data_IF_410754426683
#
_entry.id   IF_410754426683
#
_cell.length_a   1.000
_cell.length_b   1.000
_cell.length_c   1.000
_cell.angle_alpha   90.00
_cell.angle_beta   90.00
_cell.angle_gamma   90.00
#
_symmetry.space_group_name_H-M   'P 1'
#
loop_
_entity.id
_entity.type
_entity.pdbx_description
1 polymer ?
#
# COMPACT_ATOMS: atom_id res chain seq x y z
N UNK A 1 3.87 -14.55 21.32
CA UNK A 1 2.85 -15.74 20.53
C UNK A 1 3.78 -17.16 20.79
N UNK A 2 2.79 -18.19 21.32
CA UNK A 2 2.87 -19.44 21.34
C UNK A 2 4.19 -20.03 19.32
N UNK A 3 4.71 -19.91 20.13
CA UNK A 3 5.86 -20.63 18.64
C UNK A 3 5.09 -22.03 18.45
N UNK A 4 4.83 -22.16 17.08
CA UNK A 4 4.27 -23.31 16.26
C UNK A 4 5.17 -23.60 15.03
N UNK A 5 5.00 -24.54 14.49
CA UNK A 5 5.88 -24.86 12.92
C UNK A 5 4.78 -23.91 11.99
N UNK A 6 3.67 -24.05 12.26
CA UNK A 6 2.36 -23.47 11.41
C UNK A 6 1.95 -22.04 11.75
N UNK A 7 3.35 -21.66 12.10
CA UNK A 7 3.26 -19.92 12.86
C UNK A 7 4.42 -19.18 12.04
N UNK A 8 4.76 -18.65 10.91
CA UNK A 8 5.70 -17.78 10.55
C UNK A 8 5.90 -15.96 10.99
N UNK A 9 6.73 -15.60 11.22
CA UNK A 9 6.92 -14.38 11.75
C UNK A 9 7.67 -13.84 11.27
N UNK A 10 7.44 -12.13 10.92
CA UNK A 10 8.69 -11.58 10.24
C UNK A 10 9.51 -10.80 11.48
N UNK A 11 11.11 -10.64 11.01
CA UNK A 11 11.61 -10.70 11.85
C UNK A 11 11.28 -8.80 12.72
N UNK A 12 11.10 -8.01 11.90
CA UNK A 12 10.84 -6.77 11.88
C UNK A 12 9.53 -6.07 12.63
N UNK A 13 9.45 -5.20 13.18
CA UNK A 13 8.23 -4.64 13.81
C UNK A 13 8.28 -3.35 12.53
N UNK A 14 6.59 -3.88 12.19
CA UNK A 14 6.15 -2.56 11.09
C UNK A 14 5.25 -1.44 11.80
N UNK A 15 5.84 -0.09 11.18
CA UNK A 15 5.16 1.07 11.67
C UNK A 15 4.32 1.31 10.53
N UNK A 16 2.45 1.43 10.89
CA UNK A 16 2.06 2.00 9.80
C UNK A 16 2.01 3.69 9.63
N UNK A 17 2.23 4.41 7.83
CA UNK A 17 2.01 5.61 7.76
C UNK A 17 0.92 5.52 6.69
N UNK A 18 0.12 6.48 7.09
CA UNK A 18 -1.16 7.25 6.19
C UNK A 18 -0.69 8.37 5.69
N UNK A 19 -1.23 8.80 4.08
CA UNK A 19 -1.27 10.32 3.76
C UNK A 19 -2.62 10.59 3.31
N UNK A 20 -2.54 11.63 3.92
CA UNK A 20 -3.50 12.71 3.84
C UNK A 20 -3.38 13.51 2.99
N UNK A 21 -4.13 13.51 1.93
CA UNK A 21 -4.66 14.55 0.93
C UNK A 21 -4.98 16.01 1.95
N UNK A 22 -4.68 17.03 2.25
CA UNK A 22 -5.55 18.19 2.31
C UNK A 22 -6.16 18.65 1.03
N UNK A 23 -7.74 19.02 1.61
CA UNK A 23 -8.73 19.16 0.87
C UNK A 23 -8.45 20.07 -0.19
N UNK A 24 -7.38 19.40 -1.67
CA UNK A 24 -8.07 20.40 -2.81
C UNK A 24 -9.31 19.95 -3.45
N UNK A 25 -9.93 20.43 -4.61
CA UNK A 25 -10.71 19.86 -5.09
C UNK A 25 -11.06 18.38 -5.78
N UNK A 26 -11.69 18.03 -5.44
CA UNK A 26 -12.31 16.31 -5.80
C UNK A 26 -12.31 16.56 -7.18
N UNK A 27 -11.43 17.13 -7.99
CA UNK A 27 -11.64 16.14 -9.56
C UNK A 27 -12.06 14.80 -9.39
N UNK A 28 -13.14 14.21 -10.19
CA UNK A 28 -13.28 12.84 -10.61
C UNK A 28 -11.91 12.29 -11.43
N UNK A 29 -11.08 13.05 -11.35
CA UNK A 29 -10.59 12.67 -12.16
C UNK A 29 -8.31 12.15 -11.36
N UNK A 30 -8.73 11.94 -9.91
CA UNK A 30 -7.83 11.87 -9.43
C UNK A 30 -7.74 10.54 -9.27
N UNK A 31 -6.19 9.77 -9.48
CA UNK A 31 -5.94 8.36 -9.07
C UNK A 31 -6.20 7.87 -7.67
N UNK A 32 -6.92 6.87 -7.25
CA UNK A 32 -7.93 5.86 -6.41
C UNK A 32 -6.80 5.22 -5.60
N UNK A 33 -6.46 4.85 -4.82
CA UNK A 33 -5.55 3.57 -4.21
C UNK A 33 -3.75 4.51 -3.67
N UNK A 34 -3.17 2.92 -4.38
CA UNK A 34 -1.50 3.00 -4.10
C UNK A 34 -1.11 4.11 -5.21
N UNK A 35 -2.00 4.21 -6.02
CA UNK A 35 -1.65 5.02 -7.47
C UNK A 35 -1.15 6.55 -7.28
N UNK A 36 -1.84 7.26 -6.46
CA UNK A 36 -2.38 8.42 -5.93
C UNK A 36 -0.98 8.86 -5.38
N UNK A 37 -0.24 7.61 -4.59
CA UNK A 37 0.94 8.20 -3.56
C UNK A 37 2.36 7.68 -4.88
N UNK A 38 1.71 6.90 -5.89
CA UNK A 38 2.94 6.17 -6.25
C UNK A 38 4.90 7.38 -6.71
N UNK A 39 4.45 8.31 -7.30
CA UNK A 39 5.48 9.40 -7.03
C UNK A 39 5.89 9.96 -5.97
N UNK A 40 4.76 10.38 -5.14
CA UNK A 40 5.25 11.49 -3.72
C UNK A 40 5.50 10.44 -2.89
N UNK A 41 5.62 8.79 -2.59
CA UNK A 41 5.69 8.25 -1.40
C UNK A 41 6.11 7.10 -1.92
N UNK A 42 5.90 6.64 -2.94
CA UNK A 42 6.60 4.91 -3.17
C UNK A 42 7.29 4.88 -3.95
N UNK A 43 8.10 5.75 -4.97
CA UNK A 43 8.60 6.25 -5.58
C UNK A 43 10.06 6.73 -5.06
N UNK A 44 10.04 7.78 -3.96
CA UNK A 44 10.73 7.89 -3.33
C UNK A 44 11.63 7.30 -1.68
N UNK A 45 10.57 6.15 -1.58
CA UNK A 45 10.85 5.00 -0.62
C UNK A 45 11.93 4.38 -1.03
N UNK A 46 11.14 3.47 -2.19
CA UNK A 46 11.81 2.87 -3.63
C UNK A 46 13.14 3.22 -3.52
N UNK A 47 13.42 4.40 -4.32
CA UNK A 47 14.85 5.11 -4.36
C UNK A 47 16.18 5.29 -3.53
N UNK A 48 15.21 5.25 -1.69
CA UNK A 48 16.07 5.11 -0.65
C UNK A 48 16.15 3.89 -0.06
N UNK A 49 15.83 2.67 -1.10
CA UNK A 49 15.96 1.03 -0.49
C UNK A 49 15.43 1.06 0.72
N UNK A 50 14.06 1.73 0.97
CA UNK A 50 12.95 1.25 1.64
C UNK A 50 12.31 0.32 1.73
N UNK A 51 12.45 -1.16 2.29
CA UNK A 51 10.83 -1.87 2.02
C UNK A 51 9.80 -1.32 2.86
N UNK A 52 8.82 -1.98 1.82
CA UNK A 52 7.56 -1.20 2.25
C UNK A 52 6.28 -2.19 1.91
N UNK A 53 5.89 -2.67 2.84
CA UNK A 53 4.57 -3.23 2.84
C UNK A 53 3.14 -2.66 2.71
N UNK A 54 2.03 -3.03 1.68
CA UNK A 54 0.56 -2.38 1.55
C UNK A 54 -0.26 -2.83 1.79
N UNK A 55 -1.23 -2.32 2.53
CA UNK A 55 -2.35 -2.37 3.22
C UNK A 55 -3.49 -1.62 2.64
N UNK A 56 -4.26 -1.85 1.39
CA UNK A 56 -5.50 -1.06 1.24
C UNK A 56 -6.35 -1.56 1.66
N UNK A 57 -6.93 -0.76 2.40
CA UNK A 57 -8.65 -0.93 2.68
C UNK A 57 -9.69 0.00 2.45
N UNK A 58 -10.89 -0.48 2.63
CA UNK A 58 -12.09 0.49 2.18
C UNK A 58 -11.47 1.86 2.10
N UNK A 59 -11.07 2.08 3.63
CA UNK A 59 -11.33 3.62 4.26
C UNK A 59 -10.02 4.42 3.81
N UNK A 60 -8.98 3.56 3.49
CA UNK A 60 -7.32 4.18 2.92
C UNK A 60 -6.51 3.27 2.71
N UNK A 61 -5.04 3.40 2.65
CA UNK A 61 -4.35 2.74 2.01
C UNK A 61 -2.91 3.06 2.98
N UNK A 62 -2.32 1.84 3.82
CA UNK A 62 -1.57 1.78 4.77
C UNK A 62 -0.18 1.34 4.01
N UNK A 63 0.85 2.77 4.54
CA UNK A 63 2.28 1.61 4.08
C UNK A 63 2.98 1.39 5.47
N UNK A 64 3.03 0.03 5.55
CA UNK A 64 3.90 -0.13 6.28
C UNK A 64 5.34 -0.03 5.91
N UNK A 65 6.32 0.59 6.81
CA UNK A 65 7.92 0.95 6.84
C UNK A 65 8.32 -0.29 8.20
N UNK A 66 9.62 -0.69 7.89
CA UNK A 66 10.11 -1.07 9.85
C UNK A 66 10.49 0.00 10.31
N UNK A 67 10.40 -0.24 11.52
CA UNK A 67 10.18 0.75 12.95
C UNK A 67 11.97 1.45 12.41
N UNK A 68 12.91 0.63 12.47
CA UNK A 68 14.83 1.00 12.10
C UNK A 68 14.36 1.58 10.92
N UNK A 69 13.69 1.42 10.26
CA UNK A 69 13.67 2.68 8.51
C UNK A 69 13.33 4.01 9.14
N UNK A 70 12.23 4.16 9.98
CA UNK A 70 11.76 5.33 10.51
C UNK A 70 12.77 6.76 9.95
N UNK A 71 13.72 7.07 10.52
CA UNK A 71 14.56 8.29 10.70
C UNK A 71 14.77 8.39 9.04
N UNK A 72 15.21 7.13 8.40
CA UNK A 72 15.25 7.99 6.75
C UNK A 72 13.50 7.76 6.12
N UNK A 73 13.06 7.12 6.50
CA UNK A 73 11.19 7.69 5.71
C UNK A 73 11.06 9.06 6.24
N UNK A 74 11.33 9.58 7.63
CA UNK A 74 10.82 10.81 7.32
C UNK A 74 11.55 11.85 6.91
N UNK A 75 13.23 11.64 6.83
CA UNK A 75 13.76 12.40 6.20
C UNK A 75 13.67 12.17 4.72
N UNK A 76 12.89 11.56 3.83
CA UNK A 76 13.16 11.25 2.33
C UNK A 76 11.42 12.01 2.18
N UNK A 77 10.87 12.26 3.26
CA UNK A 77 9.34 12.58 2.67
C UNK A 77 9.27 14.22 3.86
N UNK A 78 10.34 14.32 4.30
CA UNK A 78 9.95 15.89 4.84
C UNK A 78 9.52 16.99 4.34
N UNK A 79 10.71 16.36 3.00
CA UNK A 79 10.45 17.74 1.86
C UNK A 79 9.17 18.02 1.06
N UNK A 80 8.50 17.37 1.23
CA UNK A 80 7.01 17.43 0.77
C UNK A 80 6.07 17.35 1.81
N UNK A 81 6.05 16.31 2.69
CA UNK A 81 5.24 16.14 3.40
C UNK A 81 5.15 16.82 5.29
N UNK A 82 4.33 17.48 5.65
CA UNK A 82 4.17 17.13 7.00
C UNK A 82 4.23 16.14 7.77
N UNK A 83 5.20 15.60 8.46
CA UNK A 83 4.65 14.85 8.83
C UNK A 83 4.31 14.67 10.73
N UNK A 84 2.93 13.88 10.70
CA UNK A 84 2.30 13.93 11.83
C UNK A 84 2.16 12.57 12.84
N UNK A 85 2.25 12.20 14.12
CA UNK A 85 1.93 11.13 14.62
C UNK A 85 0.64 11.03 15.13
N UNK A 86 0.07 10.06 15.26
CA UNK A 86 -0.99 9.66 16.13
C UNK A 86 -0.27 9.24 17.55
N UNK A 87 -1.06 9.81 18.93
CA UNK A 87 -0.90 8.80 20.11
C UNK A 87 -1.98 9.14 20.83
N UNK A 88 -2.67 8.18 21.35
CA UNK A 88 -3.62 8.24 21.70
C UNK A 88 -4.98 8.71 21.23
N UNK A 89 -5.27 8.85 19.98
CA UNK A 89 -5.65 9.26 19.01
C UNK A 89 -5.57 10.89 18.75
N UNK A 90 -4.71 11.39 18.78
CA UNK A 90 -4.65 12.65 18.55
C UNK A 90 -3.63 12.98 18.17
N UNK A 91 -3.51 13.74 17.21
CA UNK A 91 -2.24 14.19 16.16
C UNK A 91 -1.41 15.50 16.84
N UNK A 92 0.21 14.56 17.50
CA UNK A 92 1.08 15.59 18.00
C UNK A 92 2.16 15.70 17.05
N UNK A 93 3.05 16.25 16.98
CA UNK A 93 4.81 16.30 16.75
C UNK A 93 5.44 14.92 17.66
N UNK A 94 6.08 14.26 16.59
CA UNK A 94 6.72 12.94 17.02
C UNK A 94 7.87 12.57 18.00
N UNK A 95 7.24 12.24 19.14
CA UNK A 95 8.19 11.16 19.88
C UNK A 95 7.46 10.14 20.71
N UNK A 96 8.05 8.75 20.53
CA UNK A 96 7.65 8.24 21.70
C UNK A 96 6.91 7.07 21.88
N UNK A 97 7.07 5.83 21.81
CA UNK A 97 5.97 4.44 22.54
C UNK A 97 4.51 4.26 22.41
N UNK A 98 4.58 2.95 21.55
CA UNK A 98 4.13 1.66 22.19
C UNK A 98 2.66 1.74 22.15
N UNK A 99 1.73 0.33 21.45
CA UNK A 99 0.61 -0.40 21.66
C UNK A 99 0.56 -1.52 20.55
N UNK A 100 0.01 -2.53 21.26
CA UNK A 100 -0.30 -3.74 19.81
C UNK A 100 -2.54 -3.87 19.81
N UNK A 101 -2.62 -4.51 18.44
CA UNK A 101 -3.67 -4.94 18.32
C UNK A 101 -4.24 -6.32 17.57
N UNK A 102 -4.87 -6.65 17.96
CA UNK A 102 -5.55 -8.25 16.97
C UNK A 102 -7.14 -8.16 16.35
N UNK A 103 -7.36 -9.12 15.68
CA UNK A 103 -8.50 -8.81 14.30
C UNK A 103 -8.92 -10.53 14.03
N UNK A 104 -9.70 -11.06 14.21
CA UNK A 104 -10.45 -12.03 13.82
C UNK A 104 -11.52 -11.86 12.65
N UNK A 105 -11.50 -12.26 11.40
CA UNK A 105 -12.15 -12.61 10.08
C UNK A 105 -13.12 -13.86 9.76
N UNK A 106 -14.54 -13.58 9.52
CA UNK A 106 -15.68 -13.84 9.75
C UNK A 106 -16.52 -15.45 8.76
N UNK A 107 -17.73 -15.27 8.43
CA UNK A 107 -18.28 -16.03 7.94
C UNK A 107 -19.80 -15.50 6.95
N UNK A 108 -20.20 -15.76 6.13
CA UNK A 108 -21.32 -15.14 4.86
C UNK A 108 -22.09 -14.27 5.35
N UNK A 109 -22.38 -13.04 5.26
CA UNK A 109 -23.04 -11.70 5.27
C UNK A 109 -24.67 -12.23 5.06
N UNK A 110 -25.46 -11.81 5.73
CA UNK A 110 -26.64 -11.74 5.12
C UNK A 110 -26.66 -10.52 4.42
N UNK A 111 -27.83 -10.35 3.83
CA UNK A 111 -28.22 -9.02 2.83
C UNK A 111 -28.32 -7.63 3.26
N UNK A 112 -27.98 -6.93 2.80
CA UNK A 112 -27.75 -5.25 3.31
C UNK A 112 -26.67 -5.00 4.30
N UNK A 113 -25.74 -6.09 5.19
CA UNK A 113 -24.75 -5.70 5.90
C UNK A 113 -23.78 -5.33 5.31
N UNK A 114 -23.28 -5.84 3.64
CA UNK A 114 -22.36 -5.38 2.95
C UNK A 114 -22.31 -4.04 2.48
N UNK A 115 -22.03 -3.03 2.98
CA UNK A 115 -22.15 -1.46 2.00
C UNK A 115 -21.10 -1.81 1.32
N UNK A 116 -20.78 -1.28 -0.33
CA UNK A 116 -20.19 -0.92 -1.48
C UNK A 116 -20.28 0.52 -1.60
N UNK A 117 -18.97 0.81 -2.38
CA UNK A 117 -19.54 2.35 -3.21
C UNK A 117 -19.51 2.15 -4.83
N UNK A 118 -19.18 0.57 -4.75
CA UNK A 118 -19.62 0.65 -6.52
C UNK A 118 -20.47 0.11 -6.84
N UNK A 119 -20.60 1.30 -7.50
CA UNK A 119 -22.15 1.41 -9.10
C UNK A 119 -22.06 0.18 -10.02
N UNK A 120 -21.55 -0.87 -9.79
CA UNK A 120 -21.65 -2.63 -10.41
C UNK A 120 -19.87 -2.61 -10.92
N UNK A 121 -18.79 -1.69 -10.74
CA UNK A 121 -17.65 -1.61 -11.07
C UNK A 121 -16.95 -2.93 -10.08
N UNK A 122 -16.20 -3.56 -10.68
CA UNK A 122 -16.03 -5.29 -10.24
C UNK A 122 -14.54 -4.92 -10.60
N UNK A 123 -13.34 -5.32 -9.33
CA UNK A 123 -12.03 -5.47 -9.04
C UNK A 123 -11.37 -6.97 -9.51
N UNK A 124 -10.51 -6.55 -10.86
CA UNK A 124 -9.66 -7.77 -10.97
C UNK A 124 -8.11 -8.45 -10.14
N UNK A 125 -7.91 -8.78 -10.00
CA UNK A 125 -6.65 -9.33 -8.96
C UNK A 125 -5.79 -9.76 -10.24
N UNK A 126 -4.61 -8.61 -9.66
CA UNK A 126 -3.17 -9.01 -10.30
C UNK A 126 -2.34 -9.41 -9.24
N UNK A 127 -1.98 -11.08 -9.47
CA UNK A 127 -0.73 -11.35 -7.83
C UNK A 127 0.68 -10.97 -8.72
N UNK A 128 1.84 -10.45 -7.77
CA UNK A 128 2.75 -10.28 -8.08
C UNK A 128 3.92 -11.21 -7.36
N UNK A 129 4.59 -11.97 -7.64
CA UNK A 129 5.22 -12.39 -7.68
C UNK A 129 5.44 -13.94 -7.94
N UNK A 130 6.57 -14.52 -8.41
CA UNK A 130 6.47 -15.92 -9.00
C UNK A 130 7.30 -16.38 -8.03
N UNK A 131 7.85 -16.30 -6.96
CA UNK A 131 8.54 -16.45 -5.60
C UNK A 131 8.08 -16.24 -4.40
N UNK A 132 8.29 -16.13 -3.61
CA UNK A 132 8.07 -15.94 -2.05
C UNK A 132 8.71 -14.23 -2.22
N UNK A 133 8.17 -13.33 -1.80
CA UNK A 133 9.04 -11.89 -2.42
C UNK A 133 10.07 -11.56 -0.87
N UNK A 134 9.54 -12.36 0.22
CA UNK A 134 10.45 -11.82 1.49
C UNK A 134 9.80 -10.14 2.04
N UNK A 135 10.71 -9.97 2.98
CA UNK A 135 10.86 -8.98 3.34
C UNK A 135 11.65 -7.64 3.13
N UNK A 136 12.81 -7.82 2.66
CA UNK A 136 13.67 -6.80 2.42
C UNK A 136 14.23 -6.28 0.21
N UNK A 137 13.63 -6.77 -0.40
CA UNK A 137 13.32 -6.09 -1.58
C UNK A 137 12.24 -5.13 -1.73
N UNK A 138 13.41 -3.99 -2.28
CA UNK A 138 12.78 -2.78 -1.96
C UNK A 138 12.02 -2.30 -3.67
N UNK A 139 11.63 -1.45 -3.61
CA UNK A 139 10.23 -1.18 -5.21
C UNK A 139 9.54 -2.34 -5.50
N UNK A 140 9.24 -3.06 -5.16
CA UNK A 140 8.44 -4.20 -6.22
C UNK A 140 6.91 -3.04 -6.01
N UNK A 141 6.47 -2.83 -5.42
CA UNK A 141 5.70 -1.89 -4.98
C UNK A 141 5.21 -0.39 -6.47
N UNK A 142 6.58 0.16 -6.30
CA UNK A 142 6.91 1.25 -7.31
C UNK A 142 6.99 0.60 -8.54
N UNK A 143 7.33 -0.55 -8.72
CA UNK A 143 7.20 -1.35 -10.16
C UNK A 143 5.98 -1.46 -11.00
N UNK A 144 4.83 -1.48 -9.99
CA UNK A 144 3.55 -1.86 -10.54
C UNK A 144 2.84 -0.40 -10.30
N UNK A 145 2.83 0.31 -9.00
CA UNK A 145 2.09 1.19 -8.88
C UNK A 145 2.37 2.72 -10.05
N UNK A 146 3.66 3.01 -10.50
CA UNK A 146 4.41 3.53 -11.14
C UNK A 146 3.68 3.61 -12.95
N UNK A 147 3.52 2.29 -13.25
CA UNK A 147 3.53 2.39 -14.61
C UNK A 147 1.47 2.71 -14.37
N UNK A 148 1.22 1.86 -13.64
CA UNK A 148 -0.56 2.34 -13.64
C UNK A 148 -0.57 3.70 -13.08
N UNK A 149 -0.29 4.51 -12.42
CA UNK A 149 -0.27 5.82 -12.11
C UNK A 149 -0.05 6.40 -13.43
N UNK A 150 0.93 6.35 -14.16
CA UNK A 150 1.15 6.87 -15.52
C UNK A 150 0.26 6.32 -16.79
N UNK A 151 -0.27 5.60 -16.81
CA UNK A 151 -1.72 5.16 -17.33
C UNK A 151 -3.06 5.43 -16.85
N UNK A 152 -3.08 6.52 -15.41
CA UNK A 152 -4.22 7.07 -14.96
C UNK A 152 -5.39 5.69 -14.57
N UNK A 153 -4.75 4.16 -14.31
CA UNK A 153 -5.21 3.28 -13.74
C UNK A 153 -5.28 3.05 -12.09
N UNK A 154 -6.76 3.41 -11.49
CA UNK A 154 -6.47 3.11 -9.69
C UNK A 154 -6.22 1.80 -9.54
N UNK A 155 -5.47 1.56 -8.82
CA UNK A 155 -5.04 0.25 -8.18
C UNK A 155 -5.53 0.03 -6.01
N UNK A 156 -5.88 -0.65 -5.86
CA UNK A 156 -5.59 -1.14 -4.52
C UNK A 156 -4.29 -1.92 -4.00
N UNK A 157 -3.66 -2.00 -3.46
CA UNK A 157 -2.48 -2.77 -2.95
C UNK A 157 -2.19 -3.49 -2.02
N UNK A 158 -2.32 -4.98 -1.65
CA UNK A 158 -2.24 -5.92 -0.47
C UNK A 158 -1.26 -6.67 -0.77
N UNK A 159 -0.23 -6.40 0.50
CA UNK A 159 1.44 -7.41 0.43
C UNK A 159 0.46 -8.14 1.57
N UNK A 160 0.97 -9.33 1.07
CA UNK A 160 0.92 -10.77 1.87
C UNK A 160 2.13 -11.34 2.64
N UNK A 161 2.26 -12.64 3.30
CA UNK A 161 3.72 -12.95 3.94
C UNK A 161 4.34 -13.50 2.64
N UNK A 162 3.70 -13.66 1.46
CA UNK A 162 4.71 -14.17 0.07
C UNK A 162 4.37 -13.54 -0.71
N UNK A 163 3.73 -12.81 -0.73
CA UNK A 163 3.33 -12.36 -2.63
C UNK A 163 2.52 -11.11 -2.21
N UNK A 164 2.15 -10.17 -3.33
CA UNK A 164 2.12 -8.94 -3.29
C UNK A 164 0.85 -9.10 -4.60
N UNK A 165 -0.18 -8.28 -4.45
CA UNK A 165 -1.63 -8.20 -5.16
C UNK A 165 -2.22 -6.64 -5.38
N UNK A 166 -2.35 -6.52 -6.69
CA UNK A 166 -2.79 -5.03 -6.89
C UNK A 166 -4.31 -5.66 -7.46
N UNK A 167 -5.86 -4.82 -6.92
CA UNK A 167 -6.71 -5.15 -7.31
C UNK A 167 -7.00 -3.54 -8.60
N UNK A 168 -7.43 -4.11 -9.11
CA UNK A 168 -7.20 -2.83 -10.44
C UNK A 168 -9.12 -3.05 -11.09
N UNK A 169 -9.34 -2.14 -11.65
CA UNK A 169 -10.56 -2.33 -12.41
C UNK A 169 -10.72 -3.23 -13.62
N UNK A 170 -11.69 -4.29 -13.22
CA UNK A 170 -11.88 -5.66 -14.59
C UNK A 170 -11.94 -4.79 -15.96
N UNK A 171 -12.27 -4.26 -16.33
CA UNK A 171 -12.94 -3.32 -17.48
C UNK A 171 -10.92 -2.86 -18.14
N UNK A 172 -10.70 -2.34 -16.79
CA UNK A 172 -9.02 -1.42 -17.39
C UNK A 172 -8.10 -2.93 -17.63
N UNK A 173 -8.32 -3.90 -17.55
CA UNK A 173 -6.91 -5.00 -17.46
C UNK A 173 -6.51 -5.05 -18.59
N UNK A 174 -7.01 -4.58 -19.80
CA UNK A 174 -5.88 -5.03 -21.12
C UNK A 174 -4.90 -3.59 -20.82
N UNK A 175 -5.25 -2.38 -20.39
CA UNK A 175 -4.64 -1.37 -19.88
C UNK A 175 -3.39 -1.55 -18.96
N UNK A 176 -3.93 -2.28 -18.01
CA UNK A 176 -2.79 -2.97 -16.99
C UNK A 176 -2.03 -3.79 -17.53
N UNK A 177 -2.39 -4.91 -18.31
CA UNK A 177 -1.24 -5.53 -18.85
C UNK A 177 -0.26 -5.07 -20.02
N UNK A 178 -0.65 -4.06 -20.48
CA UNK A 178 -0.12 -3.36 -21.54
C UNK A 178 0.95 -1.97 -20.43
N UNK A 179 0.50 -1.50 -20.03
CA UNK A 179 1.45 -0.79 -18.70
C UNK A 179 2.22 -1.52 -18.22
N UNK A 180 2.00 -2.44 -17.71
CA UNK A 180 3.14 -3.55 -16.87
C UNK A 180 4.13 -4.09 -18.02
N UNK A 181 3.57 -4.60 -18.82
CA UNK A 181 4.75 -5.37 -19.90
C UNK A 181 6.11 -3.63 -20.63
N UNK A 182 5.10 -2.73 -21.09
CA UNK A 182 5.97 -1.70 -20.76
C UNK A 182 7.14 -1.36 -19.97
N UNK A 183 6.67 -1.45 -18.63
CA UNK A 183 7.69 -0.82 -17.42
C UNK A 183 8.76 -1.93 -17.67
N UNK A 184 8.36 -3.25 -17.86
CA UNK A 184 9.33 -4.32 -17.91
C UNK A 184 10.43 -4.43 -18.80
N UNK A 185 10.17 -3.95 -20.18
CA UNK A 185 10.58 -3.75 -21.28
C UNK A 185 11.93 -2.76 -21.41
N UNK A 186 11.66 -1.51 -20.52
CA UNK A 186 12.51 -0.57 -20.52
C UNK A 186 13.94 -0.49 -19.21
N UNK A 187 13.62 -2.00 -18.87
CA UNK A 187 14.43 -2.23 -17.66
C UNK A 187 15.98 -3.16 -18.30
N UNK A 188 16.07 -3.76 -20.08
CA UNK A 188 16.93 -4.09 -20.62
C UNK A 188 16.99 -3.16 -21.84
#
# INVERSE_FOLDING_TARGET
>A
LPSSEHLSVADATWLALNVVSGGGSFSSSQPIGVTKIAKSVIAPLADQNISVFMLSTYQTDFILVRERDLPFVTHTLSSEFTILRVVNGETVAAENLGITNGFVKPKLFPSNLLFTSASGELWKMVRIGGQPLGFDECGIVAQISEPLAAADIPAYYISTFKFDHALVPEENINGVISALKVSQAEKH
#
